data_IF_569626625750
#
_entry.id   IF_569626625750
#
_cell.length_a   1.000
_cell.length_b   1.000
_cell.length_c   1.000
_cell.angle_alpha   90.00
_cell.angle_beta   90.00
_cell.angle_gamma   90.00
#
_symmetry.space_group_name_H-M   'P 1'
#
loop_
_entity.id
_entity.type
_entity.pdbx_description
1 polymer ?
#
# COMPACT_ATOMS: atom_id res chain seq x y z
N UNK A 1 8.45 -5.81 -12.18
CA UNK A 1 9.48 -5.76 -13.21
C UNK A 1 11.05 -5.41 -12.66
N UNK A 2 11.14 -4.48 -11.25
CA UNK A 2 12.84 -4.31 -10.80
C UNK A 2 13.58 -5.05 -10.18
N UNK A 3 12.82 -6.41 -9.59
CA UNK A 3 13.45 -7.30 -9.05
C UNK A 3 14.37 -8.45 -10.50
N UNK A 4 13.05 -8.55 -11.79
CA UNK A 4 13.23 -9.11 -12.38
C UNK A 4 14.68 -8.21 -13.20
N UNK A 5 14.66 -7.40 -13.62
CA UNK A 5 15.83 -6.56 -14.19
C UNK A 5 16.69 -5.97 -13.27
N UNK A 6 16.85 -6.77 -12.26
CA UNK A 6 18.05 -6.10 -11.33
C UNK A 6 17.91 -4.58 -10.69
N UNK A 7 17.37 -3.81 -10.83
CA UNK A 7 16.90 -2.60 -10.22
C UNK A 7 16.80 -2.28 -8.74
N UNK A 8 16.35 -3.28 -8.40
CA UNK A 8 16.05 -3.10 -6.75
C UNK A 8 16.95 -4.98 -6.42
N UNK A 9 17.68 -4.78 -5.62
CA UNK A 9 18.80 -5.43 -5.07
C UNK A 9 17.26 -6.59 -4.04
N UNK A 10 17.39 -7.83 -4.36
CA UNK A 10 16.56 -8.44 -2.80
C UNK A 10 17.49 -10.10 -3.23
N UNK A 11 17.31 -10.72 -1.52
CA UNK A 11 17.44 -11.87 -1.68
C UNK A 11 16.90 -13.11 -2.27
N UNK A 12 17.07 -13.98 -3.36
CA UNK A 12 16.57 -14.74 -3.58
C UNK A 12 16.15 -16.41 -3.02
N UNK A 13 15.90 -17.68 -2.98
CA UNK A 13 14.05 -17.34 -3.49
C UNK A 13 13.09 -16.10 -2.59
N UNK A 14 12.43 -15.19 -3.23
CA UNK A 14 11.37 -14.57 -2.68
C UNK A 14 10.18 -14.59 -3.45
N UNK A 15 9.20 -14.84 -2.76
CA UNK A 15 7.58 -14.39 -3.08
C UNK A 15 7.45 -12.91 -3.30
N UNK A 16 6.91 -12.35 -4.41
CA UNK A 16 6.78 -10.75 -4.64
C UNK A 16 5.23 -10.66 -4.38
N UNK A 17 4.85 -8.78 -4.40
CA UNK A 17 4.00 -8.72 -3.99
C UNK A 17 3.35 -8.02 -2.59
N UNK A 18 2.68 -6.93 -2.38
CA UNK A 18 2.20 -6.39 -1.68
C UNK A 18 1.02 -5.48 -1.37
N UNK A 19 0.56 -5.34 -2.79
CA UNK A 19 -1.05 -5.00 -3.05
C UNK A 19 -1.81 -6.41 -2.70
N UNK A 20 -2.72 -6.64 -1.67
CA UNK A 20 -3.82 -7.59 -1.59
C UNK A 20 -4.59 -7.55 -1.00
N UNK A 21 -6.13 -7.88 -0.89
CA UNK A 21 -7.51 -8.45 -0.33
C UNK A 21 -7.60 -9.61 -0.18
N UNK A 22 -7.92 -10.03 1.15
CA UNK A 22 -8.67 -11.63 1.32
C UNK A 22 -9.18 -11.57 2.07
N UNK A 23 -9.91 -12.61 2.81
CA UNK A 23 -10.39 -13.01 3.74
C UNK A 23 -9.49 -14.04 4.41
N UNK A 24 -9.73 -13.70 5.57
CA UNK A 24 -8.81 -14.17 7.26
C UNK A 24 -9.07 -15.57 6.91
N UNK A 25 -8.26 -17.05 6.86
CA UNK A 25 -8.98 -18.09 7.31
C UNK A 25 -8.16 -18.83 8.60
N UNK A 26 -7.79 -18.35 9.24
CA UNK A 26 -6.65 -18.58 10.50
C UNK A 26 -5.99 -17.75 10.85
N UNK A 27 -6.39 -17.55 12.32
CA UNK A 27 -5.60 -17.13 12.93
C UNK A 27 -4.57 -17.82 14.09
N UNK A 28 -3.48 -17.16 14.94
CA UNK A 28 -2.98 -17.74 16.10
C UNK A 28 -3.72 -17.62 17.39
N UNK A 29 -3.28 -18.45 18.72
CA UNK A 29 -4.01 -18.27 19.93
C UNK A 29 -3.92 -16.32 20.70
N UNK A 30 -3.15 -15.89 19.98
CA UNK A 30 -2.64 -14.20 20.71
C UNK A 30 -3.38 -13.49 19.57
N UNK A 31 -4.19 -14.14 18.22
CA UNK A 31 -4.35 -12.87 17.29
C UNK A 31 -6.08 -12.39 18.18
N UNK A 32 -5.86 -10.97 18.35
CA UNK A 32 -7.28 -10.83 19.07
C UNK A 32 -7.97 -9.20 17.89
N UNK A 33 -7.46 -8.56 16.96
CA UNK A 33 -7.51 -7.76 16.14
C UNK A 33 -8.64 -8.17 15.04
N UNK A 34 -8.66 -9.69 14.57
CA UNK A 34 -9.17 -9.95 13.13
C UNK A 34 -9.89 -11.66 13.51
N UNK A 35 -10.54 -12.19 13.15
CA UNK A 35 -11.43 -13.34 13.49
C UNK A 35 -11.46 -13.93 11.79
N UNK A 36 -11.34 -15.17 11.47
CA UNK A 36 -12.24 -16.10 10.17
C UNK A 36 -13.03 -15.52 9.89
N UNK A 37 -13.17 -15.26 8.81
CA UNK A 37 -14.22 -14.59 7.82
C UNK A 37 -14.17 -13.12 7.34
N UNK A 38 -13.36 -12.59 8.74
CA UNK A 38 -13.03 -11.25 8.66
C UNK A 38 -12.53 -10.68 6.91
N UNK A 39 -13.02 -10.04 6.12
CA UNK A 39 -12.62 -9.32 4.93
C UNK A 39 -10.97 -8.20 5.64
N UNK A 40 -10.35 -8.27 4.99
CA UNK A 40 -8.71 -7.16 5.18
C UNK A 40 -8.28 -7.18 3.77
N UNK A 41 -7.78 -6.06 4.17
CA UNK A 41 -6.40 -5.89 2.97
C UNK A 41 -5.46 -5.75 3.67
N UNK A 42 -3.99 -5.55 3.15
CA UNK A 42 -2.45 -5.78 3.12
C UNK A 42 -2.03 -4.26 3.51
N UNK A 43 -1.00 -3.96 4.42
CA UNK A 43 -0.23 -2.65 4.89
C UNK A 43 1.40 -3.50 4.95
N UNK A 44 1.99 -2.82 4.22
CA UNK A 44 3.78 -3.07 4.23
C UNK A 44 4.40 -2.53 5.81
N UNK A 45 4.10 -2.15 5.93
CA UNK A 45 4.23 -1.29 7.55
C UNK A 45 3.93 -1.73 8.76
N UNK A 46 4.16 -2.92 9.08
CA UNK A 46 4.09 -3.68 10.40
C UNK A 46 4.47 -2.89 11.18
N UNK A 47 3.67 -2.85 12.35
CA UNK A 47 4.55 -2.05 13.41
C UNK A 47 4.23 -3.20 14.55
N UNK A 48 4.55 -2.85 16.19
CA UNK A 48 4.47 -3.30 17.04
C UNK A 48 3.40 -2.27 17.87
N UNK A 49 2.76 -1.14 17.93
CA UNK A 49 1.86 -0.54 18.51
C UNK A 49 2.10 0.44 19.79
N UNK A 50 3.89 0.04 20.30
CA UNK A 50 3.78 0.35 21.71
C UNK A 50 5.42 1.26 21.72
N UNK A 51 6.19 1.02 20.61
CA UNK A 51 7.34 1.97 21.18
C UNK A 51 7.03 3.66 20.50
N UNK A 52 8.31 4.21 20.56
CA UNK A 52 7.84 5.73 20.37
C UNK A 52 7.59 6.08 19.02
N UNK A 53 8.04 5.35 18.00
CA UNK A 53 7.49 5.83 16.83
C UNK A 53 5.78 5.19 16.74
N UNK A 54 5.44 4.59 17.39
CA UNK A 54 4.18 3.55 17.30
C UNK A 54 3.26 4.88 18.46
N UNK A 55 3.30 5.14 19.23
CA UNK A 55 2.85 6.08 20.27
C UNK A 55 2.65 7.29 19.91
N UNK A 56 3.32 7.98 19.29
CA UNK A 56 3.62 9.33 18.45
C UNK A 56 2.67 9.33 17.03
N UNK A 57 2.55 8.24 16.92
CA UNK A 57 1.47 8.13 15.45
C UNK A 57 2.48 7.64 13.92
N UNK A 58 3.94 7.75 14.52
CA UNK A 58 4.55 6.91 13.53
C UNK A 58 4.42 6.09 12.26
N UNK A 59 3.40 5.11 13.10
CA UNK A 59 3.59 3.37 12.59
C UNK A 59 4.42 2.99 11.81
N UNK A 60 4.55 3.87 10.44
CA UNK A 60 5.81 3.25 9.46
C UNK A 60 7.10 3.73 9.59
N UNK A 61 7.56 4.09 11.23
CA UNK A 61 8.76 4.43 11.15
C UNK A 61 8.86 3.39 12.71
N UNK A 62 8.45 2.33 12.78
CA UNK A 62 8.23 1.77 14.11
C UNK A 62 9.99 0.52 13.72
N UNK A 63 10.38 0.74 14.96
CA UNK A 63 11.71 0.31 14.83
C UNK A 63 11.78 -0.80 15.78
N UNK A 64 11.11 -1.51 16.56
CA UNK A 64 10.70 -2.62 16.96
C UNK A 64 11.18 -4.17 16.13
N UNK A 65 12.00 -4.93 16.39
CA UNK A 65 12.56 -5.83 16.26
C UNK A 65 11.29 -6.72 16.25
N UNK A 66 10.26 -7.39 17.31
CA UNK A 66 9.53 -8.10 17.69
C UNK A 66 8.26 -8.20 16.55
N UNK A 67 8.53 -7.17 15.53
CA UNK A 67 7.68 -7.49 14.41
C UNK A 67 8.02 -7.68 13.18
N UNK A 68 9.59 -8.52 13.35
CA UNK A 68 10.16 -8.74 12.48
C UNK A 68 10.81 -10.11 12.91
N UNK A 69 10.80 -11.02 12.26
CA UNK A 69 11.22 -12.49 12.38
C UNK A 69 12.64 -12.50 12.88
N UNK A 70 13.35 -12.94 13.70
CA UNK A 70 15.02 -12.83 14.36
C UNK A 70 15.75 -13.99 13.05
N UNK A 71 17.03 -13.93 12.70
CA UNK A 71 17.54 -14.69 11.53
C UNK A 71 17.54 -16.62 12.70
N UNK A 72 17.41 -15.87 13.54
CA UNK A 72 17.75 -17.86 14.47
C UNK A 72 15.95 -18.14 14.59
N UNK A 73 14.98 -17.30 13.77
CA UNK A 73 13.97 -18.24 13.86
C UNK A 73 13.74 -19.02 12.65
N UNK A 74 12.77 -20.17 12.43
CA UNK A 74 12.32 -20.90 11.60
C UNK A 74 11.94 -20.06 10.86
N UNK A 75 11.77 -19.76 9.36
CA UNK A 75 11.22 -19.01 8.37
C UNK A 75 9.63 -19.59 8.27
N UNK A 76 9.04 -18.36 8.26
CA UNK A 76 7.31 -18.47 7.95
C UNK A 76 7.22 -19.35 7.15
N UNK A 77 7.83 -19.42 6.01
CA UNK A 77 7.75 -20.00 4.45
C UNK A 77 9.25 -20.92 4.08
N UNK A 78 9.29 -21.71 3.74
CA UNK A 78 9.67 -22.90 2.93
C UNK A 78 9.44 -23.44 1.60
N UNK A 79 10.70 -23.51 0.93
CA UNK A 79 10.65 -24.90 -0.30
C UNK A 79 11.61 -25.65 -0.28
N UNK A 80 10.90 -26.98 0.63
CA UNK A 80 11.88 -28.16 0.81
C UNK A 80 12.74 -27.63 1.53
N UNK A 81 14.00 -27.20 1.91
CA UNK A 81 15.22 -26.87 2.71
C UNK A 81 15.20 -25.35 2.50
N UNK A 82 14.62 -24.78 1.69
CA UNK A 82 15.14 -23.46 1.41
C UNK A 82 14.14 -22.47 2.31
N UNK A 83 14.96 -21.83 2.85
CA UNK A 83 13.91 -20.96 3.05
C UNK A 83 13.17 -19.48 2.16
N UNK A 84 11.97 -18.92 2.17
CA UNK A 84 11.48 -18.22 0.78
C UNK A 84 11.19 -16.58 1.75
N UNK A 85 11.90 -15.60 1.57
CA UNK A 85 11.86 -14.42 1.72
C UNK A 85 10.42 -13.93 1.08
N UNK A 86 9.56 -13.41 2.02
CA UNK A 86 8.44 -12.53 1.67
C UNK A 86 8.73 -11.26 1.48
N UNK A 87 8.30 -10.18 0.65
CA UNK A 87 8.61 -9.14 -0.37
C UNK A 87 7.50 -8.94 0.90
N UNK A 88 8.11 -7.42 1.46
CA UNK A 88 7.79 -6.20 2.34
C UNK A 88 6.92 -7.21 3.57
N UNK A 89 7.20 -8.59 4.24
CA UNK A 89 6.73 -9.26 4.76
C UNK A 89 5.27 -10.15 4.52
N UNK A 90 4.97 -9.83 3.21
CA UNK A 90 3.78 -10.18 2.71
C UNK A 90 3.70 -11.28 1.58
N UNK A 91 4.63 -11.12 0.75
CA UNK A 91 4.79 -12.06 -0.26
C UNK A 91 3.02 -12.50 -0.73
N UNK A 92 2.97 -11.05 -1.52
CA UNK A 92 1.22 -11.17 -1.81
C UNK A 92 0.64 -12.24 -3.24
N UNK A 93 1.73 -13.06 -3.97
CA UNK A 93 1.42 -13.20 -4.98
C UNK A 93 1.62 -14.80 -4.68
N UNK A 94 0.55 -15.14 -3.86
CA UNK A 94 -0.20 -16.78 -2.83
C UNK A 94 -1.40 -16.80 -3.03
N UNK A 95 -2.05 -17.53 -3.01
CA UNK A 95 -3.02 -18.00 -2.95
C UNK A 95 -3.26 -17.88 -1.35
N UNK A 96 -2.14 -18.51 -0.58
CA UNK A 96 -2.55 -17.59 0.82
C UNK A 96 -1.42 -17.10 1.25
N UNK A 97 -1.60 -16.33 2.33
CA UNK A 97 -0.44 -16.13 3.00
C UNK A 97 -0.50 -15.73 4.84
N UNK A 98 0.96 -15.37 5.09
CA UNK A 98 0.74 -16.04 6.43
C UNK A 98 1.80 -14.92 7.00
N UNK A 99 0.89 -13.70 8.01
CA UNK A 99 1.24 -12.15 7.66
C UNK A 99 0.86 -12.29 8.97
N UNK A 100 2.04 -10.66 9.93
CA UNK A 100 1.65 -10.60 11.01
C UNK A 100 0.10 -9.83 11.10
N UNK A 101 -0.57 -9.60 12.41
CA UNK A 101 -2.15 -9.11 12.04
C UNK A 101 -1.50 -7.72 12.39
N UNK A 102 -1.08 -7.14 12.43
CA UNK A 102 -0.66 -5.76 12.07
C UNK A 102 0.20 -5.10 10.89
N UNK A 103 -0.05 -6.34 10.07
CA UNK A 103 0.23 -5.81 8.49
C UNK A 103 -1.27 -6.00 7.79
N UNK A 104 -2.12 -6.23 8.25
CA UNK A 104 -3.87 -6.37 7.80
C UNK A 104 -4.22 -5.09 8.42
N UNK A 105 -5.35 -5.05 7.42
CA UNK A 105 -6.44 -3.99 8.11
C UNK A 105 -8.05 -4.37 8.04
N UNK A 106 -8.44 -4.69 8.51
CA UNK A 106 -9.89 -4.83 8.48
C UNK A 106 -10.86 -3.95 7.69
N UNK A 107 -11.61 -4.26 7.02
CA UNK A 107 -12.47 -3.72 5.88
C UNK A 107 -13.82 -4.12 5.75
N UNK A 108 -15.05 -3.76 5.45
CA UNK A 108 -16.43 -3.69 5.22
C UNK A 108 -15.96 -5.24 4.11
N UNK A 109 -17.36 -5.95 4.53
CA UNK A 109 -17.59 -7.02 3.88
C UNK A 109 -17.88 -7.19 2.37
N UNK A 110 -18.73 -5.56 2.35
CA UNK A 110 -19.20 -5.60 0.64
C UNK A 110 -18.34 -5.15 -0.38
N UNK A 111 -16.97 -4.13 0.19
CA UNK A 111 -15.78 -3.74 -0.73
C UNK A 111 -15.41 -4.71 -1.40
N UNK A 112 -15.34 -4.10 -2.95
CA UNK A 112 -14.98 -5.30 -4.09
C UNK A 112 -13.29 -5.66 -3.68
N UNK A 113 -12.85 -6.82 -3.79
CA UNK A 113 -11.56 -7.26 -3.20
C UNK A 113 -10.50 -6.68 -4.19
N UNK A 114 -11.22 -7.02 -5.50
CA UNK A 114 -10.07 -6.35 -6.65
C UNK A 114 -9.46 -4.70 -6.54
N UNK A 115 -10.31 -3.84 -5.71
CA UNK A 115 -9.97 -2.58 -5.55
C UNK A 115 -9.54 -2.09 -4.27
N UNK A 116 -10.33 -3.33 -3.31
CA UNK A 116 -9.64 -3.22 -1.68
C UNK A 116 -8.16 -3.03 -1.69
N UNK A 117 -7.91 -4.34 -2.47
CA UNK A 117 -6.50 -4.59 -2.98
C UNK A 117 -5.31 -3.58 -3.01
N UNK A 118 -5.54 -2.08 -3.88
CA UNK A 118 -4.79 -1.14 -4.28
C UNK A 118 -4.52 -0.15 -2.96
N UNK A 119 -5.26 0.06 -1.68
CA UNK A 119 -5.80 0.74 -0.60
C UNK A 119 -4.60 0.72 -0.12
N UNK A 120 -3.79 -0.65 0.32
CA UNK A 120 -2.56 -0.37 1.17
C UNK A 120 -1.49 0.27 0.91
N UNK A 121 -1.56 0.24 -0.35
CA UNK A 121 -0.13 0.72 -0.94
C UNK A 121 -0.50 2.22 -2.10
N UNK A 122 -0.75 1.91 -3.28
CA UNK A 122 -0.53 3.10 -4.57
C UNK A 122 -2.13 4.23 -3.71
N UNK A 123 -3.33 3.98 -3.03
CA UNK A 123 -4.45 4.83 -2.73
C UNK A 123 -3.58 5.23 -1.81
N UNK A 124 -3.26 4.93 -0.26
CA UNK A 124 -3.04 5.22 0.47
C UNK A 124 -1.30 6.51 0.32
N UNK A 125 -0.74 6.19 -0.40
CA UNK A 125 0.56 6.92 -1.35
C UNK A 125 0.02 7.93 -1.92
N UNK A 126 -0.45 8.08 -2.70
CA UNK A 126 -1.15 8.72 -3.55
C UNK A 126 -2.12 10.38 -2.64
N UNK A 127 -2.72 9.88 -1.92
CA UNK A 127 -3.61 10.59 -0.86
C UNK A 127 -3.09 10.96 0.33
N UNK A 128 -1.89 10.02 0.60
CA UNK A 128 -1.54 10.92 1.88
C UNK A 128 -0.24 11.68 1.39
N UNK A 129 0.56 11.20 0.39
CA UNK A 129 1.36 12.46 -0.29
C UNK A 129 0.61 13.77 -0.56
N UNK A 130 -1.25 13.80 -0.80
CA UNK A 130 -1.47 15.69 -0.83
C UNK A 130 -1.56 15.91 0.72
N UNK A 131 -2.50 15.00 1.36
CA UNK A 131 -3.16 15.58 2.23
C UNK A 131 -1.88 15.59 3.86
N UNK A 132 -1.00 14.55 3.84
CA UNK A 132 0.03 15.11 5.19
C UNK A 132 1.58 15.35 4.62
N UNK A 133 1.94 15.28 3.24
CA UNK A 133 2.94 15.79 2.72
C UNK A 133 3.19 17.11 2.30
N UNK A 134 2.07 17.21 1.47
CA UNK A 134 1.60 18.73 1.00
C UNK A 134 0.64 19.80 1.42
N UNK A 135 -0.08 18.86 2.34
CA UNK A 135 -0.93 19.49 2.94
C UNK A 135 -1.57 20.91 2.33
N UNK A 136 -2.12 20.07 1.55
CA UNK A 136 -2.89 20.67 0.15
C UNK A 136 -4.04 21.20 1.54
N UNK A 137 -4.70 22.57 0.87
CA UNK A 137 -5.54 23.06 1.79
C UNK A 137 -6.87 23.46 1.08
N UNK A 138 -8.32 23.07 1.47
CA UNK A 138 -9.21 23.82 0.52
C UNK A 138 -8.97 24.95 -0.17
N UNK A 139 -9.67 25.34 -1.44
CA UNK A 139 -9.13 26.20 -2.66
C UNK A 139 -7.83 26.51 -3.45
N UNK A 140 -6.85 25.16 -2.52
CA UNK A 140 -5.69 25.33 -3.15
C UNK A 140 -5.85 24.87 -4.90
N UNK A 141 -4.61 25.49 -5.52
CA UNK A 141 -4.27 24.81 -6.54
C UNK A 141 -3.39 23.67 -6.29
N UNK A 142 -3.13 22.58 -7.23
CA UNK A 142 -2.79 21.67 -7.04
C UNK A 142 -1.91 21.08 -8.82
N UNK A 143 -0.68 21.10 -8.94
CA UNK A 143 -0.25 19.88 -10.01
C UNK A 143 0.42 18.78 -10.09
N UNK A 144 -0.24 17.55 -10.66
CA UNK A 144 0.29 16.44 -10.67
C UNK A 144 0.62 16.05 -11.91
N UNK A 145 2.10 15.75 -11.43
CA UNK A 145 3.09 15.02 -12.55
C UNK A 145 3.02 13.93 -12.52
N UNK A 146 2.37 13.26 -13.87
CA UNK A 146 2.34 11.62 -14.25
C UNK A 146 1.07 10.82 -13.58
N UNK A 147 -0.03 10.57 -14.42
CA UNK A 147 -0.89 10.31 -14.16
C UNK A 147 -0.97 8.68 -13.69
N UNK A 148 0.30 7.93 -13.69
CA UNK A 148 -0.17 6.49 -13.04
C UNK A 148 -0.64 6.45 -11.64
N UNK A 149 -0.95 4.67 -10.96
CA UNK A 149 -1.94 4.63 -9.96
C UNK A 149 -1.53 5.60 -8.87
N UNK A 150 -0.65 5.92 -8.40
CA UNK A 150 -0.51 6.93 -7.22
C UNK A 150 -0.86 8.22 -7.60
N UNK A 151 -0.31 8.98 -8.90
CA UNK A 151 -1.09 10.04 -9.86
C UNK A 151 -2.42 10.42 -9.45
N UNK A 152 -2.83 9.55 -10.22
CA UNK A 152 -4.20 9.06 -9.89
C UNK A 152 -5.09 9.44 -8.56
N UNK A 153 -4.52 8.36 -7.66
CA UNK A 153 -4.77 8.88 -6.07
C UNK A 153 -4.37 9.91 -5.54
N UNK A 154 -3.18 10.20 -5.89
CA UNK A 154 -3.32 11.89 -5.95
C UNK A 154 -4.10 13.00 -6.22
N UNK A 155 -4.46 12.55 -7.18
CA UNK A 155 -5.64 13.38 -7.91
C UNK A 155 -6.79 13.49 -7.42
N UNK A 156 -7.17 12.10 -6.94
CA UNK A 156 -8.40 12.34 -5.99
C UNK A 156 -8.38 12.79 -4.66
N UNK A 157 -7.14 12.57 -3.77
CA UNK A 157 -6.78 13.03 -2.56
C UNK A 157 -6.90 14.72 -3.07
N UNK A 158 -6.58 15.05 -3.38
CA UNK A 158 -6.65 16.68 -3.66
C UNK A 158 -8.03 17.05 -4.08
N UNK A 159 -8.71 16.20 -4.79
CA UNK A 159 -10.13 16.64 -4.88
C UNK A 159 -10.77 16.81 -3.24
N UNK A 160 -10.51 15.52 -3.28
CA UNK A 160 -10.97 15.07 -1.26
C UNK A 160 -10.79 16.46 -0.53
N UNK A 161 -9.35 17.18 -0.47
CA UNK A 161 -8.95 17.73 0.24
C UNK A 161 -9.33 19.25 -0.14
N UNK A 162 -10.82 19.33 -0.85
CA UNK A 162 -11.21 20.44 -1.68
C UNK A 162 -9.97 21.45 -2.67
N UNK A 163 -9.32 21.38 -3.11
CA UNK A 163 -8.38 21.91 -3.75
C UNK A 163 -9.31 22.43 -5.18
N UNK A 164 -9.25 23.66 -5.17
CA UNK A 164 -10.09 24.62 -6.25
C UNK A 164 -9.84 24.05 -7.52
N UNK A 165 -8.44 24.00 -7.92
CA UNK A 165 -8.38 23.69 -9.10
C UNK A 165 -6.90 22.38 -8.91
N UNK A 166 -7.29 21.29 -10.22
CA UNK A 166 -6.10 19.94 -10.32
C UNK A 166 -5.97 19.82 -11.19
N UNK A 167 -4.26 20.39 -12.04
CA UNK A 167 -3.92 20.18 -13.14
C UNK A 167 -3.42 18.40 -13.04
N UNK A 168 -3.55 17.93 -14.28
CA UNK A 168 -3.00 16.89 -14.66
C UNK A 168 -1.59 16.55 -15.77
N UNK A 169 -0.93 16.30 -15.42
CA UNK A 169 0.20 16.66 -16.28
C UNK A 169 0.47 14.81 -17.12
N UNK A 170 0.18 14.92 -17.97
CA UNK A 170 0.90 12.85 -18.32
C UNK A 170 1.43 13.24 -20.11
N UNK A 171 2.41 12.12 -20.21
CA UNK A 171 2.15 12.46 -21.98
C UNK A 171 1.46 11.39 -22.96
N UNK A 172 0.45 10.80 -22.08
CA UNK A 172 -0.24 9.76 -23.03
C UNK A 172 -1.55 10.01 -22.32
N UNK A 173 -2.24 10.23 -23.29
CA UNK A 173 -3.72 11.16 -23.80
C UNK A 173 -4.98 10.17 -22.67
N UNK A 174 -4.84 8.75 -22.92
CA UNK A 174 -5.94 7.94 -22.00
C UNK A 174 -5.51 8.26 -20.49
N UNK A 175 -4.41 8.41 -20.32
CA UNK A 175 -4.40 9.11 -18.55
C UNK A 175 -4.47 10.00 -18.31
N UNK A 176 -5.13 10.75 -19.08
CA UNK A 176 -5.48 12.61 -18.94
C UNK A 176 -6.70 12.25 -18.87
N UNK A 177 -7.58 11.45 -20.04
CA UNK A 177 -8.96 11.23 -19.66
C UNK A 177 -8.87 10.70 -18.40
N UNK A 178 -8.67 9.40 -17.96
CA UNK A 178 -8.71 8.67 -16.24
C UNK A 178 -8.25 10.01 -15.60
N UNK A 179 -7.43 10.74 -15.29
CA UNK A 179 -7.20 11.40 -14.29
C UNK A 179 -8.60 12.83 -14.14
N UNK A 180 -8.99 13.05 -15.29
CA UNK A 180 -10.80 13.58 -14.97
C UNK A 180 -11.82 13.04 -14.19
N UNK A 181 -11.43 11.64 -14.52
CA UNK A 181 -12.76 11.01 -13.81
C UNK A 181 -12.03 10.62 -12.24
N UNK A 182 -10.17 11.30 -12.05
CA UNK A 182 -10.25 11.01 -10.74
C UNK A 182 -10.39 12.41 -9.81
N UNK A 183 -10.69 13.43 -10.85
CA UNK A 183 -11.26 14.76 -10.09
C UNK A 183 -9.94 15.80 -10.64
N UNK A 184 -9.37 15.60 -11.50
CA UNK A 184 -8.27 16.69 -12.55
C UNK A 184 -9.44 17.47 -13.64
N UNK A 185 -9.03 19.02 -12.95
CA UNK A 185 -9.71 19.95 -13.82
C UNK A 185 -9.69 20.76 -15.15
N UNK A 186 -8.21 20.52 -15.07
CA UNK A 186 -7.52 20.26 -16.08
C UNK A 186 -6.59 19.53 -16.24
N UNK A 187 -6.08 19.38 -17.81
CA UNK A 187 -4.89 18.30 -18.51
C UNK A 187 -3.77 19.26 -19.19
N UNK A 188 -2.78 18.50 -19.15
CA UNK A 188 -1.49 19.41 -19.63
C UNK A 188 -0.84 17.71 -20.46
N UNK A 189 -0.70 17.61 -21.65
CA UNK A 189 -0.11 16.60 -22.34
C UNK A 189 0.99 17.31 -22.91
N UNK A 190 2.49 16.64 -21.60
CA UNK A 190 3.66 16.87 -21.79
C UNK A 190 4.69 16.68 -23.27
N UNK A 191 3.74 16.15 -24.03
CA UNK A 191 4.80 15.95 -24.85
C UNK A 191 4.39 16.94 -26.18
N UNK A 192 3.33 18.29 -25.84
CA UNK A 192 3.01 19.32 -26.63
C UNK A 192 4.33 20.35 -26.36
#
# INVERSE_FOLDING_TARGET
>A
MHFFNGTYPGQVPMILGHESAGVVEQVGSDVHYVKPGDHVITCLSVFCGHCEQCVTGHLSLCQEPETNRSKEEEPRLSQNTNSLTQFAQLGSFAEQMLVHEHAIVKIRDDMPMDRAALIGCGVTTGVGAVIHTASVEPGSTVAVIGCGGIGLSAINGAALAGASRIIAVDMVESKLELARKFGATDTVNGSD
#
